data_IF_903780454299
#
_entry.id   IF_903780454299
#
_cell.length_a   1.000
_cell.length_b   1.000
_cell.length_c   1.000
_cell.angle_alpha   90.00
_cell.angle_beta   90.00
_cell.angle_gamma   90.00
#
_symmetry.space_group_name_H-M   'P 1'
#
loop_
_entity.id
_entity.type
_entity.pdbx_description
1 polymer ?
#
# COMPACT_ATOMS: atom_id res chain seq x y z
N UNK A 1 -15.67 14.48 -14.96
CA UNK A 1 -14.56 14.17 -13.78
C UNK A 1 -14.39 14.12 -12.89
N UNK A 2 -14.19 13.20 -12.05
CA UNK A 2 -14.08 11.95 -11.01
C UNK A 2 -14.26 13.34 -9.58
N UNK A 3 -15.01 13.18 -8.70
CA UNK A 3 -14.85 13.58 -6.98
C UNK A 3 -13.58 13.30 -6.95
N UNK A 4 -13.16 14.82 -6.23
CA UNK A 4 -12.15 14.53 -5.14
C UNK A 4 -12.50 14.54 -3.99
N UNK A 5 -11.92 13.62 -2.90
CA UNK A 5 -12.24 13.04 -1.40
C UNK A 5 -12.65 14.55 -0.56
N UNK A 6 -13.28 15.02 -0.36
CA UNK A 6 -13.43 15.68 0.88
C UNK A 6 -13.56 15.18 1.98
N UNK A 7 -12.02 15.67 2.62
CA UNK A 7 -11.79 15.18 3.34
C UNK A 7 -11.53 16.13 4.81
N UNK A 8 -12.93 16.09 4.91
CA UNK A 8 -12.92 17.68 5.38
C UNK A 8 -14.30 17.52 6.93
N UNK A 9 -13.52 16.54 7.89
CA UNK A 9 -13.59 16.14 8.84
C UNK A 9 -12.53 15.73 9.64
N UNK A 10 -12.16 16.41 11.22
CA UNK A 10 -11.22 15.23 11.66
C UNK A 10 -10.41 14.17 11.31
N UNK A 11 -9.01 14.38 10.72
CA UNK A 11 -8.65 12.69 10.12
C UNK A 11 -8.83 11.93 11.01
N UNK A 12 -9.43 11.04 10.27
CA UNK A 12 -9.45 9.69 10.82
C UNK A 12 -8.15 9.51 10.87
N UNK A 13 -7.86 7.87 11.93
CA UNK A 13 -6.63 7.36 12.32
C UNK A 13 -6.70 6.29 10.77
N UNK A 14 -7.67 6.20 9.91
CA UNK A 14 -8.02 5.38 8.87
C UNK A 14 -7.63 6.04 7.78
N UNK A 15 -7.48 7.35 7.43
CA UNK A 15 -7.17 8.13 6.44
C UNK A 15 -6.14 8.82 6.63
N UNK A 16 -5.50 8.69 7.73
CA UNK A 16 -3.71 8.63 8.02
C UNK A 16 -3.19 7.62 7.65
N UNK A 17 -3.50 6.01 8.25
CA UNK A 17 -3.28 4.87 7.55
C UNK A 17 -3.35 5.13 6.37
N UNK A 18 -3.65 5.42 5.49
CA UNK A 18 -4.10 5.06 4.02
C UNK A 18 -3.43 6.22 3.21
N UNK A 19 -2.88 7.36 3.56
CA UNK A 19 -1.97 8.02 3.34
C UNK A 19 -0.55 7.58 3.44
N UNK A 20 -0.27 7.40 4.56
CA UNK A 20 0.86 6.85 4.87
C UNK A 20 1.37 5.51 4.15
N UNK A 21 0.38 4.75 4.19
CA UNK A 21 0.72 3.26 3.05
C UNK A 21 0.59 3.58 2.00
N UNK A 22 -0.22 4.84 1.35
CA UNK A 22 0.16 4.89 -0.11
C UNK A 22 1.37 5.34 -0.56
N UNK A 23 2.24 6.62 0.60
CA UNK A 23 3.29 7.09 0.70
C UNK A 23 4.61 6.03 0.47
N UNK A 24 4.29 4.97 1.10
CA UNK A 24 5.60 4.24 1.58
C UNK A 24 5.74 2.99 0.01
N UNK A 25 4.25 2.57 -0.25
CA UNK A 25 4.34 1.88 -1.45
C UNK A 25 5.21 2.35 -2.83
N UNK A 26 4.62 3.62 -3.04
CA UNK A 26 4.86 4.32 -4.08
C UNK A 26 6.70 4.87 -3.82
N UNK A 27 6.98 4.83 -2.51
CA UNK A 27 8.62 5.57 -2.61
C UNK A 27 9.42 3.99 -2.43
N UNK A 28 9.03 3.45 -2.17
CA UNK A 28 10.10 1.99 -2.08
C UNK A 28 9.27 1.24 -3.14
N UNK A 29 8.58 0.92 -3.55
CA UNK A 29 7.76 -0.15 -4.75
C UNK A 29 7.50 -1.05 -3.35
N UNK A 30 6.77 -0.88 -2.63
CA UNK A 30 6.39 -2.12 -1.43
C UNK A 30 5.15 -2.93 -1.95
N UNK A 31 6.06 -4.35 -2.43
CA UNK A 31 4.27 -5.42 -3.16
C UNK A 31 4.86 -5.00 -4.58
N UNK A 32 5.16 -4.29 -5.27
CA UNK A 32 5.64 -4.18 -6.65
C UNK A 32 6.55 -5.30 -7.04
N UNK A 33 6.01 -6.35 -7.72
CA UNK A 33 7.24 -7.35 -7.80
C UNK A 33 7.87 -6.65 -9.83
N UNK A 34 9.50 -6.70 -9.32
CA UNK A 34 10.03 -5.94 -10.67
C UNK A 34 9.84 -7.16 -11.82
N UNK A 35 9.19 -6.40 -12.93
CA UNK A 35 9.24 -7.51 -13.81
C UNK A 35 10.70 -7.13 -14.72
N UNK A 36 11.44 -8.02 -14.36
CA UNK A 36 13.09 -8.67 -14.91
C UNK A 36 12.42 -8.83 -16.09
N UNK A 37 13.28 -7.87 -17.42
CA UNK A 37 13.13 -8.47 -18.96
C UNK A 37 15.00 -9.29 -18.25
N UNK A 38 14.31 -10.17 -18.69
CA UNK A 38 15.42 -11.31 -18.72
C UNK A 38 15.33 -12.99 -19.05
N UNK A 39 15.95 -13.63 -19.48
CA UNK A 39 15.43 -14.94 -19.62
C UNK A 39 15.83 -15.71 -18.21
N UNK A 40 14.72 -15.87 -17.65
CA UNK A 40 15.15 -16.42 -16.26
C UNK A 40 13.28 -17.13 -16.60
N UNK A 41 12.56 -18.10 -16.44
CA UNK A 41 11.78 -19.08 -16.12
C UNK A 41 11.41 -19.05 -14.49
N UNK A 42 10.64 -18.63 -13.77
CA UNK A 42 10.35 -18.71 -12.36
C UNK A 42 10.21 -18.10 -11.40
N UNK A 43 10.71 -16.32 -12.01
CA UNK A 43 10.60 -15.49 -10.93
C UNK A 43 8.68 -15.17 -11.11
N UNK A 44 8.40 -15.66 -9.78
CA UNK A 44 7.06 -15.32 -9.70
C UNK A 44 6.21 -13.97 -9.72
N UNK A 45 6.23 -13.46 -10.80
CA UNK A 45 4.72 -12.35 -11.09
C UNK A 45 3.91 -12.48 -10.02
N UNK A 46 4.56 -11.94 -8.74
CA UNK A 46 3.34 -12.35 -7.89
C UNK A 46 1.99 -11.92 -7.97
N UNK A 47 1.24 -12.83 -8.01
CA UNK A 47 0.01 -12.86 -8.79
C UNK A 47 -0.60 -11.44 -8.25
N UNK A 48 -1.59 -10.86 -8.82
CA UNK A 48 -2.38 -9.61 -8.77
C UNK A 48 -3.08 -9.83 -6.52
N UNK A 49 -3.08 -10.56 -6.61
CA UNK A 49 -3.99 -11.41 -5.40
C UNK A 49 -2.77 -10.65 -4.31
N UNK A 50 -1.45 -11.34 -4.78
CA UNK A 50 -0.56 -11.33 -3.52
C UNK A 50 -0.22 -9.68 -3.36
N UNK A 51 -0.10 -9.30 -4.57
CA UNK A 51 0.16 -7.71 -4.18
C UNK A 51 -1.08 -6.66 -3.83
N UNK A 52 -1.94 -7.61 -3.65
CA UNK A 52 -3.26 -6.97 -2.70
C UNK A 52 -3.56 -7.42 -1.29
N UNK A 53 -2.95 -8.69 -1.44
CA UNK A 53 -2.54 -9.21 0.23
C UNK A 53 -1.39 -8.43 1.04
N UNK A 54 -0.26 -7.97 0.16
CA UNK A 54 1.14 -7.04 0.72
C UNK A 54 0.43 -5.82 0.95
N UNK A 55 -0.31 -5.35 -0.05
CA UNK A 55 -1.17 -4.05 0.01
C UNK A 55 -1.78 -3.86 1.44
N UNK A 56 -2.71 -4.83 1.95
CA UNK A 56 -3.62 -5.03 2.87
C UNK A 56 -2.49 -5.09 4.27
N UNK A 57 -1.52 -5.76 4.03
CA UNK A 57 -0.53 -5.89 5.18
C UNK A 57 0.20 -4.98 5.68
N UNK A 58 0.82 -3.87 4.68
CA UNK A 58 0.99 -2.86 4.96
C UNK A 58 -0.11 -1.42 5.55
N UNK A 59 -0.92 -1.54 5.39
CA UNK A 59 -2.30 -1.35 5.82
C UNK A 59 -2.30 -1.19 7.25
N UNK A 60 -2.93 -2.48 7.55
CA UNK A 60 -2.58 -2.79 9.24
C UNK A 60 -1.31 -2.34 9.63
N UNK A 61 0.04 -2.23 9.38
CA UNK A 61 0.97 -1.48 9.65
C UNK A 61 0.85 -0.18 10.06
N UNK A 62 0.45 0.04 8.80
CA UNK A 62 0.09 1.87 8.98
C UNK A 62 -1.05 2.29 10.01
N UNK A 63 -1.85 1.62 10.05
CA UNK A 63 -3.12 2.10 11.23
C UNK A 63 -2.29 1.91 12.41
N UNK A 64 -1.82 0.46 13.02
CA UNK A 64 -1.36 0.48 14.15
C UNK A 64 -0.55 1.40 14.71
N UNK A 65 0.27 1.86 13.70
CA UNK A 65 1.66 2.57 14.02
C UNK A 65 0.57 4.02 14.41
N UNK A 66 -0.27 5.17 13.76
CA UNK A 66 -0.95 6.01 13.41
C UNK A 66 -1.85 5.76 15.07
N UNK A 67 -2.47 4.67 15.26
CA UNK A 67 -3.60 4.65 16.98
C UNK A 67 -2.41 4.74 17.57
N UNK A 68 -1.28 5.20 17.88
CA UNK A 68 -0.07 4.82 18.95
C UNK A 68 0.32 3.56 19.38
N UNK A 69 0.25 2.83 18.60
CA UNK A 69 1.17 1.18 18.74
C UNK A 69 1.72 1.19 19.90
N UNK A 70 1.04 0.44 20.94
CA UNK A 70 1.60 0.05 22.66
C UNK A 70 3.43 -0.33 22.39
#
# INVERSE_FOLDING_TARGET
>A
MSELPTHSGARRNEDIALDMMKFIAMTTGYGRTSSGVGFQGGGAALKPEEYAGHLLELYGKCLAAVQGGK
#
